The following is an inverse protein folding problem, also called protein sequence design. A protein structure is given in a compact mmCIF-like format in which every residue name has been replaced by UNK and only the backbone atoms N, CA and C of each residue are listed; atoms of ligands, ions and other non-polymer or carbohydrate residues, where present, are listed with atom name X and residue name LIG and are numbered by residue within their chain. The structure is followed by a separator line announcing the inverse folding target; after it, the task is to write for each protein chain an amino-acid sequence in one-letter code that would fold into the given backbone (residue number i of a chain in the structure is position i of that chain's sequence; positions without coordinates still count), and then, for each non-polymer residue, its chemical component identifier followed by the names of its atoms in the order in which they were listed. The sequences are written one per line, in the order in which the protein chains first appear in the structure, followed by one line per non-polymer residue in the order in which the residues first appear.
data_IF_899166369545
#
_entry.id   IF_899166369545
#
_cell.length_a   1.000
_cell.length_b   1.000
_cell.length_c   1.000
_cell.angle_alpha   90.00
_cell.angle_beta   90.00
_cell.angle_gamma   90.00
#
_symmetry.space_group_name_H-M   'P 1'
#
loop_
_entity.id
_entity.type
_entity.pdbx_description
1 polymer ?
#
# COMPACT_ATOMS: atom_id res chain seq x y z
N UNK A 1 -21.84 4.80 7.69
CA UNK A 1 -20.75 3.68 8.50
C UNK A 1 -21.27 2.76 7.65
N UNK A 2 -20.56 2.57 6.34
CA UNK A 2 -20.56 1.41 5.40
C UNK A 2 -19.93 0.08 6.18
N UNK A 3 -20.84 -0.53 6.90
CA UNK A 3 -19.97 -2.11 6.94
C UNK A 3 -19.48 -2.61 6.17
N UNK A 4 -18.07 -2.56 5.70
CA UNK A 4 -17.64 -3.15 4.95
C UNK A 4 -17.66 -4.71 4.98
N UNK A 5 -19.00 -5.09 4.08
CA UNK A 5 -19.78 -6.18 4.04
C UNK A 5 -18.37 -7.59 2.72
N UNK A 6 -16.90 -7.78 4.04
CA UNK A 6 -15.88 -8.52 3.17
C UNK A 6 -16.70 -10.03 2.83
N UNK A 7 -16.43 -10.36 1.55
CA UNK A 7 -16.42 -11.84 0.86
C UNK A 7 -15.85 -12.50 1.30
N UNK A 8 -16.62 -14.07 1.75
CA UNK A 8 -15.63 -15.04 2.52
C UNK A 8 -14.50 -15.51 2.23
N UNK A 9 -14.75 -15.40 0.30
CA UNK A 9 -13.18 -15.63 -0.20
C UNK A 9 -12.19 -14.25 0.01
N UNK A 10 -12.78 -13.17 0.41
CA UNK A 10 -11.56 -12.31 0.28
C UNK A 10 -11.30 -12.00 2.00
N UNK A 11 -12.20 -12.76 3.09
CA UNK A 11 -11.73 -13.07 4.20
C UNK A 11 -10.83 -14.42 4.16
N UNK A 12 -11.03 -15.14 3.42
CA UNK A 12 -9.89 -16.37 3.33
C UNK A 12 -8.59 -16.04 3.07
N UNK A 13 -8.23 -15.05 1.67
CA UNK A 13 -7.08 -14.37 1.51
C UNK A 13 -6.56 -13.60 2.49
N UNK A 14 -7.30 -12.91 3.11
CA UNK A 14 -6.44 -11.77 4.21
C UNK A 14 -5.89 -12.96 5.12
N UNK A 15 -6.32 -14.32 5.62
CA UNK A 15 -6.10 -14.96 6.33
C UNK A 15 -4.65 -15.36 6.20
N UNK A 16 -4.74 -16.14 4.75
CA UNK A 16 -3.23 -16.75 4.53
C UNK A 16 -2.27 -15.53 4.09
N UNK A 17 -2.50 -14.27 3.44
CA UNK A 17 -1.40 -13.34 3.57
C UNK A 17 -1.20 -13.20 4.96
N UNK A 18 -1.73 -12.99 5.92
CA UNK A 18 -1.34 -13.04 6.98
C UNK A 18 -0.44 -14.21 7.69
N UNK A 19 -0.46 -14.96 7.22
CA UNK A 19 0.33 -16.59 7.65
C UNK A 19 2.04 -15.76 7.05
N UNK A 20 2.27 -15.41 6.39
CA UNK A 20 3.31 -14.77 5.55
C UNK A 20 3.57 -13.59 6.46
N UNK A 21 4.91 -13.83 6.98
CA UNK A 21 5.44 -12.60 7.46
C UNK A 21 6.22 -11.39 6.72
N UNK A 22 6.41 -12.06 5.72
CA UNK A 22 6.94 -10.99 4.49
C UNK A 22 5.67 -9.70 4.27
N UNK A 23 4.43 -10.29 4.26
CA UNK A 23 3.27 -9.43 4.11
C UNK A 23 2.45 -8.12 5.01
N UNK A 24 2.64 -6.98 4.64
CA UNK A 24 2.55 -6.19 6.29
C UNK A 24 0.87 -6.07 6.57
N UNK A 25 0.63 -6.75 7.69
CA UNK A 25 -1.17 -6.45 7.97
C UNK A 25 -1.34 -5.09 8.07
N UNK A 26 -0.61 -4.40 7.90
CA UNK A 26 -0.92 -2.84 7.71
C UNK A 26 -1.51 -2.25 6.23
N UNK A 27 -1.17 -3.22 5.54
CA UNK A 27 -2.03 -3.10 4.26
C UNK A 27 -3.85 -3.30 4.63
N UNK A 28 -4.27 -4.37 5.39
CA UNK A 28 -5.68 -4.63 5.76
C UNK A 28 -6.33 -3.51 6.85
N UNK A 29 -5.57 -2.60 7.16
CA UNK A 29 -5.86 -1.99 8.25
C UNK A 29 -6.85 -0.83 7.84
N UNK A 30 -8.02 -0.57 9.12
CA UNK A 30 -8.56 0.35 8.75
C UNK A 30 -8.47 1.33 8.72
N UNK A 31 -9.22 2.60 8.55
CA UNK A 31 -9.11 4.27 8.65
C UNK A 31 -8.92 4.70 10.11
N UNK A 32 -9.71 3.69 10.92
CA UNK A 32 -9.42 4.02 12.37
C UNK A 32 -8.13 3.18 12.78
N UNK A 33 -7.66 2.35 12.16
CA UNK A 33 -6.27 1.86 12.68
C UNK A 33 -5.19 2.44 12.47
N UNK A 34 -5.12 2.96 11.11
CA UNK A 34 -4.29 3.90 10.51
C UNK A 34 -4.34 5.09 11.72
N UNK A 35 -5.03 5.57 12.17
CA UNK A 35 -5.34 7.04 12.88
C UNK A 35 -4.83 6.53 14.38
N UNK A 36 -5.11 5.24 15.05
CA UNK A 36 -4.54 5.10 16.18
C UNK A 36 -3.07 4.97 15.68
N UNK A 37 -2.73 4.32 14.98
CA UNK A 37 -1.13 4.09 14.57
C UNK A 37 -0.06 5.92 14.61
N UNK A 38 -0.97 6.78 14.21
CA UNK A 38 -0.38 8.00 14.09
C UNK A 38 -0.41 8.75 14.86
N UNK A 39 -1.48 8.20 15.89
CA UNK A 39 -1.24 8.96 17.06
C UNK A 39 -0.42 8.34 18.10
N UNK A 40 0.04 7.02 17.92
CA UNK A 40 1.17 6.20 18.29
C UNK A 40 2.30 6.76 17.87
N UNK A 41 2.77 7.15 16.86
CA UNK A 41 3.68 7.47 15.73
C UNK A 41 4.09 8.99 16.84
N UNK A 42 3.23 9.93 17.53
CA UNK A 42 3.76 10.65 18.53
C UNK A 42 2.89 12.10 17.45
N UNK A 43 1.93 11.49 16.60
CA UNK A 43 1.39 13.00 15.93
C UNK A 43 -0.43 12.73 15.77
N UNK A 44 -0.61 13.17 17.23
CA UNK A 44 -2.00 13.11 17.69
C UNK A 44 -3.04 14.13 16.92
N UNK A 45 -2.28 15.17 16.51
CA UNK A 45 -2.91 16.05 15.53
C UNK A 45 -3.10 15.94 14.48
N UNK A 46 -2.77 15.05 13.73
CA UNK A 46 -2.66 14.38 12.30
C UNK A 46 -4.01 13.75 12.46
N UNK A 47 -4.10 13.09 13.31
CA UNK A 47 -5.39 11.97 13.16
C UNK A 47 -6.79 12.00 12.66
N UNK A 48 -7.21 13.62 12.53
CA UNK A 48 -7.75 13.96 11.78
C UNK A 48 -7.94 14.09 10.54
N UNK A 49 -6.90 14.52 9.92
CA UNK A 49 -6.41 14.34 8.78
C UNK A 49 -6.19 12.46 7.86
N UNK A 50 -6.08 11.99 8.40
CA UNK A 50 -6.61 10.55 8.05
C UNK A 50 -7.72 10.13 7.87
N UNK A 51 -8.41 9.98 9.20
CA UNK A 51 -9.68 9.77 9.41
C UNK A 51 -10.32 10.54 7.97
N UNK A 52 -10.60 11.70 8.23
CA UNK A 52 -11.69 12.85 7.17
C UNK A 52 -11.07 12.36 6.06
N UNK A 53 -9.82 11.97 5.18
CA UNK A 53 -9.40 11.65 3.98
C UNK A 53 -9.73 10.15 3.70
N UNK A 54 -9.90 9.10 5.04
CA UNK A 54 -10.20 7.79 4.48
C UNK A 54 -9.01 6.78 3.86
N UNK A 55 -7.82 7.73 4.61
CA UNK A 55 -6.64 6.74 4.56
C UNK A 55 -6.84 5.26 5.49
N UNK A 56 -6.36 4.07 4.49
CA UNK A 56 -6.76 3.09 5.02
C UNK A 56 -5.51 2.25 4.45
N UNK A 57 -5.75 1.53 4.92
CA UNK A 57 -4.39 0.71 4.97
C UNK A 57 -3.70 0.43 3.59
N UNK A 58 -4.62 -0.08 2.17
CA UNK A 58 -4.52 -0.02 0.83
C UNK A 58 -4.05 1.42 0.17
N UNK A 59 -4.63 2.37 0.83
CA UNK A 59 -4.32 3.92 0.61
C UNK A 59 -2.77 4.37 0.90
N UNK A 60 -2.41 3.57 2.21
CA UNK A 60 -0.77 3.98 2.50
C UNK A 60 0.13 3.61 1.60
N UNK A 61 -0.05 2.23 0.91
CA UNK A 61 0.40 2.08 -0.30
C UNK A 61 0.57 2.93 -1.72
N UNK A 62 -0.38 3.67 -1.45
CA UNK A 62 -0.03 4.37 -2.77
C UNK A 62 -0.01 6.34 -2.90
N UNK A 63 -0.02 6.42 -1.19
CA UNK A 63 0.34 8.15 -0.98
C UNK A 63 1.31 8.19 -1.24
N UNK A 64 1.37 9.31 -1.90
CA UNK A 64 2.98 9.73 -1.73
C UNK A 64 3.35 11.34 -0.87
N UNK A 65 4.74 11.34 -0.67
CA UNK A 65 4.93 12.92 0.25
C UNK A 65 4.67 14.14 -0.09
N UNK A 66 3.99 14.10 -1.12
CA UNK A 66 3.49 15.38 -2.09
C UNK A 66 1.88 15.40 -1.90
N UNK A 67 1.57 14.60 -1.75
CA UNK A 67 0.16 14.34 -1.15
C UNK A 67 -0.50 14.53 0.11
N UNK A 68 0.89 14.99 1.01
CA UNK A 68 0.32 15.55 2.41
C UNK A 68 -0.02 16.83 3.01
N UNK A 69 0.39 17.75 1.85
CA UNK A 69 -0.36 18.91 2.47
C UNK A 69 -1.35 19.22 1.64
N UNK A 70 -2.15 18.01 0.93
CA UNK A 70 -3.52 18.19 0.76
C UNK A 70 -4.09 17.98 1.93
N UNK A 71 -3.62 16.95 2.28
CA UNK A 71 -4.83 16.31 3.63
C UNK A 71 -4.63 16.87 4.78
N UNK A 72 -3.73 17.96 4.66
CA UNK A 72 -3.84 18.75 6.02
C UNK A 72 -2.24 18.52 6.89
N UNK A 73 -1.42 18.21 6.34
CA UNK A 73 -0.23 17.30 6.81
C UNK A 73 0.74 18.86 6.23
N UNK A 74 1.26 19.65 6.46
CA UNK A 74 1.91 21.00 5.69
C UNK A 74 3.45 21.06 6.17
N UNK A 75 3.70 20.25 7.84
CA UNK A 75 5.17 20.69 8.14
C UNK A 75 6.11 19.30 7.15
N UNK A 76 7.74 19.93 7.11
CA UNK A 76 8.13 18.89 5.73
C UNK A 76 9.17 18.10 6.88
N UNK A 77 9.08 18.33 8.36
CA UNK A 77 9.84 17.10 8.81
C UNK A 77 9.07 16.29 9.21
N UNK A 78 7.55 16.65 9.83
CA UNK A 78 6.84 15.61 10.08
C UNK A 78 6.03 15.08 8.90
N UNK A 79 6.06 15.27 7.26
CA UNK A 79 6.38 14.76 6.20
C UNK A 79 7.28 13.80 5.49
N UNK A 80 8.57 14.10 6.29
CA UNK A 80 9.71 12.99 6.19
C UNK A 80 9.51 11.75 7.24
N UNK A 81 9.35 11.86 8.54
CA UNK A 81 9.08 11.00 9.34
C UNK A 81 7.92 10.40 9.07
N UNK A 82 6.79 10.68 9.01
CA UNK A 82 5.82 9.50 8.54
C UNK A 82 6.00 8.74 7.17
N UNK A 83 6.24 9.72 6.12
CA UNK A 83 6.59 8.87 4.70
C UNK A 83 7.49 8.01 5.04
N UNK A 84 8.61 7.67 6.00
CA UNK A 84 9.56 7.10 6.71
C UNK A 84 8.89 5.76 7.05
N UNK A 85 7.97 6.11 8.19
CA UNK A 85 7.30 5.02 8.75
C UNK A 85 6.17 4.29 7.77
N UNK A 86 6.07 5.34 6.98
CA UNK A 86 5.09 4.15 5.89
C UNK A 86 5.73 2.84 5.19
N UNK A 87 6.99 3.41 4.64
CA UNK A 87 8.08 2.75 4.51
C UNK A 87 8.41 1.20 4.94
N UNK A 88 8.42 1.70 6.46
CA UNK A 88 9.41 0.91 7.57
C UNK A 88 7.75 -0.22 7.84
N UNK A 89 7.02 0.41 7.69
CA UNK A 89 5.28 -0.51 8.11
C UNK A 89 4.97 -1.44 7.08
N UNK A 90 4.81 -1.11 6.12
CA UNK A 90 4.73 -1.80 4.73
C UNK A 90 6.06 -2.47 4.27
N UNK A 91 7.28 -2.49 4.97
CA UNK A 91 8.09 -3.23 4.31
C UNK A 91 8.72 -2.96 3.42
N UNK A 92 8.39 -1.73 2.32
CA UNK A 92 8.42 -1.71 1.09
C UNK A 92 10.13 -0.89 1.34
N UNK A 93 11.02 -1.30 -0.02
CA UNK A 93 12.10 -1.10 -0.31
C UNK A 93 11.97 0.86 -0.48
N UNK A 94 13.62 1.29 -0.10
CA UNK A 94 13.77 2.78 0.10
C UNK A 94 13.81 3.41 -1.38
N UNK A 95 13.78 4.12 -2.44
CA UNK A 95 13.48 4.05 -3.45
C UNK A 95 15.40 4.53 -3.81
N UNK A 96 15.95 3.63 -4.29
CA UNK A 96 16.93 3.37 -5.00
C UNK A 96 17.35 3.73 -6.66
N UNK A 97 18.16 5.04 -6.83
CA UNK A 97 18.02 5.49 -8.26
C UNK A 97 19.49 4.88 -9.02
N UNK A 98 20.09 3.87 -8.19
CA UNK A 98 21.01 2.98 -9.00
C UNK A 98 20.43 1.92 -9.47
N UNK A 99 19.53 1.72 -9.02
CA UNK A 99 18.39 -0.09 -9.64
C UNK A 99 18.70 0.17 -10.87
N UNK A 100 19.31 -1.11 -11.85
CA UNK A 100 19.06 -1.15 -13.41
C UNK A 100 17.68 -1.35 -13.68
N UNK A 101 17.86 -0.25 -15.10
CA UNK A 101 16.61 -0.10 -15.43
C UNK A 101 15.86 -1.61 -16.38
N UNK A 102 17.02 -2.38 -16.27
CA UNK A 102 16.27 -4.04 -16.60
C UNK A 102 15.36 -4.68 -16.01
N UNK A 103 15.63 -4.07 -14.14
CA UNK A 103 14.89 -4.91 -13.30
C UNK A 103 13.49 -4.44 -12.91
N UNK A 104 12.44 -5.09 -12.35
CA UNK A 104 11.55 -3.93 -12.14
C UNK A 104 11.54 -2.91 -11.03
N UNK A 105 11.24 -1.80 -11.02
CA UNK A 105 10.97 -0.98 -10.07
C UNK A 105 10.75 -1.03 -8.79
N UNK A 106 9.90 -2.00 -8.16
CA UNK A 106 9.79 -2.31 -7.25
C UNK A 106 10.64 -4.13 -6.59
N UNK A 107 10.80 -4.35 -5.50
CA UNK A 107 10.48 -5.80 -5.16
C UNK A 107 9.45 -6.67 -5.35
N UNK A 108 9.07 -7.96 -5.73
CA UNK A 108 7.83 -8.71 -5.47
C UNK A 108 6.93 -8.68 -4.54
N UNK A 109 7.08 -8.29 -3.39
CA UNK A 109 6.57 -7.30 -2.20
C UNK A 109 5.93 -6.20 -2.70
N UNK A 110 6.51 -5.11 -3.39
CA UNK A 110 6.24 -3.89 -3.50
C UNK A 110 5.22 -3.70 -4.72
N UNK A 111 5.54 -4.85 -5.84
CA UNK A 111 4.74 -5.34 -6.98
C UNK A 111 3.40 -6.13 -6.43
N UNK A 112 3.29 -6.98 -5.62
CA UNK A 112 1.96 -7.13 -5.09
C UNK A 112 1.28 -6.43 -4.32
N UNK A 113 1.96 -5.63 -3.40
CA UNK A 113 1.13 -4.40 -2.81
C UNK A 113 0.14 -3.32 -3.42
N UNK A 114 0.72 -3.13 -4.37
CA UNK A 114 0.32 -2.13 -5.73
C UNK A 114 -0.47 -2.64 -6.28
N UNK A 115 -0.64 -4.11 -6.85
CA UNK A 115 -1.59 -4.88 -7.44
C UNK A 115 -2.76 -4.53 -5.94
N UNK A 116 -2.87 -4.73 -5.02
CA UNK A 116 -3.47 -4.92 -4.20
C UNK A 116 -4.47 -3.21 -3.38
N UNK A 117 -3.06 -2.61 -3.94
CA UNK A 117 -3.77 -1.28 -3.25
C UNK A 117 -5.01 -0.51 -3.90
N UNK A 118 -5.51 -1.29 -5.04
CA UNK A 118 -6.84 -1.31 -5.98
C UNK A 118 -7.76 -2.00 -5.38
N UNK A 119 -8.99 -1.60 -5.47
CA UNK A 119 -10.29 -2.33 -4.87
C UNK A 119 -10.88 -3.42 -6.79
N UNK A 120 -11.15 -4.79 -5.89
CA UNK A 120 -12.12 -5.51 -7.01
C UNK A 120 -12.11 -6.69 -6.67
N UNK A 121 -12.77 -7.65 -7.42
CA UNK A 121 -12.78 -8.96 -6.66
C UNK A 121 -11.92 -9.97 -7.21
N UNK A 122 -11.18 -9.81 -8.42
CA UNK A 122 -9.84 -10.57 -8.79
C UNK A 122 -8.78 -10.01 -7.58
N UNK A 123 -8.98 -8.84 -7.38
CA UNK A 123 -7.85 -8.25 -6.97
C UNK A 123 -7.69 -8.76 -4.93
N UNK A 124 -9.17 -9.08 -4.71
CA UNK A 124 -9.67 -9.06 -3.51
C UNK A 124 -8.90 -10.37 -2.86
N UNK A 125 -9.66 -11.48 -3.92
CA UNK A 125 -9.34 -12.78 -4.11
C UNK A 125 -7.95 -13.10 -3.78
N UNK A 126 -7.17 -12.55 -4.72
CA UNK A 126 -5.78 -12.65 -4.98
C UNK A 126 -4.29 -13.01 -3.85
N UNK A 127 -4.06 -13.97 -4.07
CA UNK A 127 -2.79 -14.27 -2.94
C UNK A 127 -1.91 -14.08 -3.24
N UNK A 128 -0.35 -13.68 -2.50
CA UNK A 128 0.71 -13.24 -2.95
C UNK A 128 1.43 -14.73 -4.08
N UNK A 129 0.98 -16.15 -2.97
CA UNK A 129 1.17 -17.12 -3.95
C UNK A 129 0.79 -16.97 -5.31
N UNK A 130 -0.42 -16.89 -5.94
CA UNK A 130 -1.28 -17.05 -6.90
C UNK A 130 -0.37 -15.54 -8.01
N UNK A 131 -0.24 -14.30 -7.55
CA UNK A 131 0.60 -13.13 -8.02
C UNK A 131 1.56 -13.69 -8.81
N UNK A 132 3.01 -14.71 -7.80
CA UNK A 132 3.94 -15.09 -8.43
C UNK A 132 3.72 -15.99 -9.06
N UNK A 133 3.07 -16.83 -9.58
CA UNK A 133 2.24 -18.17 -10.75
C UNK A 133 2.07 -17.28 -12.24
N UNK A 134 1.16 -16.21 -11.47
CA UNK A 134 1.37 -15.16 -12.63
C UNK A 134 1.86 -14.26 -13.62
N UNK A 135 2.70 -13.86 -12.51
CA UNK A 135 3.93 -13.16 -13.32
C UNK A 135 5.27 -13.63 -12.19
N UNK A 136 5.59 -14.91 -13.07
CA UNK A 136 6.89 -15.31 -12.66
C UNK A 136 8.56 -14.19 -13.17
N UNK A 137 8.34 -13.51 -13.95
CA UNK A 137 9.17 -12.17 -14.22
C UNK A 137 8.27 -11.04 -14.33
N UNK A 138 7.98 -10.16 -13.46
CA UNK A 138 7.41 -9.14 -13.81
C UNK A 138 8.33 -8.18 -14.12
N UNK A 139 8.60 -8.01 -15.53
CA UNK A 139 9.18 -7.91 -16.85
C UNK A 139 8.33 -6.14 -16.75
N UNK A 140 9.08 -5.07 -15.70
CA UNK A 140 8.66 -4.02 -16.15
C UNK A 140 8.10 -3.57 -17.51
N UNK A 141 6.64 -3.31 -17.63
CA UNK A 141 6.31 -2.40 -19.39
C UNK A 141 5.64 -1.36 -18.85
N UNK A 142 6.48 -0.02 -19.64
CA UNK A 142 5.70 0.77 -19.10
C UNK A 142 4.35 0.91 -19.42
N UNK A 143 3.10 1.19 -18.95
CA UNK A 143 1.91 1.31 -19.19
C UNK A 143 1.94 2.00 -20.48
N UNK A 144 0.79 1.22 -21.56
CA UNK A 144 0.35 1.74 -22.75
C UNK A 144 -0.34 3.37 -22.40
N UNK A 145 -0.68 3.78 -21.08
CA UNK A 145 -1.38 4.46 -20.63
C UNK A 145 -0.42 5.63 -19.71
N UNK A 146 -0.38 6.52 -19.60
CA UNK A 146 0.47 7.77 -18.76
C UNK A 146 -0.09 7.37 -17.16
N UNK A 147 -0.37 6.73 -16.69
CA UNK A 147 -0.87 6.90 -15.18
C UNK A 147 0.73 6.16 -14.08
N UNK A 148 1.55 5.66 -14.64
CA UNK A 148 2.78 5.34 -13.84
C UNK A 148 2.57 3.92 -13.10
N UNK A 149 1.28 3.66 -13.75
CA UNK A 149 1.51 1.87 -12.92
C UNK A 149 2.60 0.68 -13.17
N UNK A 150 3.16 0.00 -12.53
CA UNK A 150 3.97 -1.16 -13.02
C UNK A 150 3.21 -2.14 -13.41
N UNK A 151 2.29 -2.40 -13.64
CA UNK A 151 1.29 -3.71 -13.88
C UNK A 151 0.01 -3.56 -14.67
N UNK A 152 0.02 -3.88 -15.64
CA UNK A 152 -1.46 -3.28 -16.25
C UNK A 152 -2.51 -4.04 -15.36
N UNK A 153 -3.58 -3.17 -15.72
CA UNK A 153 -4.89 -3.70 -15.39
C UNK A 153 -5.40 -4.62 -16.61
N UNK A 154 -6.31 -5.75 -15.62
CA UNK A 154 -7.20 -6.34 -16.48
C UNK A 154 -8.82 -6.11 -16.05
#
# INVERSE_FOLDING_TARGET
MSVTHVSPTESATIVEDLKDERIPSAMYWTVEQVADWIDELGFPHYRNCFTTNLIDGRMLIRIEASAFPRIGITDFEHIKIIAKSIRDILTVEEPDWTRSISLPPRSDLGMYLEVKSVRGKNIDTMTMQQFQQQYPDPKWRPPLANHCLILPHN
#
